data_IF_975692255888
#
_entry.id   IF_975692255888
#
_cell.length_a   1.000
_cell.length_b   1.000
_cell.length_c   1.000
_cell.angle_alpha   90.00
_cell.angle_beta   90.00
_cell.angle_gamma   90.00
#
_symmetry.space_group_name_H-M   'P 1'
#
loop_
_entity.id
_entity.type
_entity.pdbx_description
1 polymer ?
#
# COMPACT_ATOMS: atom_id res chain seq x y z
N UNK A 1 20.36 11.19 -8.53
CA UNK A 1 20.19 10.38 -10.25
C UNK A 1 19.17 9.37 -10.24
N UNK A 2 18.38 9.69 -10.43
CA UNK A 2 17.33 8.56 -10.73
C UNK A 2 17.78 8.09 -12.21
N UNK A 3 17.75 6.18 -11.93
CA UNK A 3 18.04 5.50 -13.39
C UNK A 3 16.83 5.58 -14.05
N UNK A 4 17.12 6.04 -15.32
CA UNK A 4 16.44 6.19 -16.78
C UNK A 4 15.53 5.16 -16.74
N UNK A 5 15.11 4.16 -16.23
CA UNK A 5 14.81 3.00 -16.33
C UNK A 5 13.54 3.15 -15.02
N UNK A 6 13.63 3.48 -13.63
CA UNK A 6 13.08 3.61 -12.71
C UNK A 6 11.77 4.47 -12.92
N UNK A 7 12.63 5.47 -13.83
CA UNK A 7 11.47 6.62 -14.39
C UNK A 7 10.37 6.01 -15.06
N UNK A 8 10.74 5.23 -16.09
CA UNK A 8 10.13 4.48 -17.30
C UNK A 8 8.53 3.32 -16.42
N UNK A 9 9.68 2.72 -15.87
CA UNK A 9 8.46 1.85 -14.49
C UNK A 9 7.41 2.74 -13.87
N UNK A 10 7.88 3.88 -13.12
CA UNK A 10 6.82 4.63 -12.56
C UNK A 10 6.16 5.12 -13.66
N UNK A 11 6.14 5.56 -14.82
CA UNK A 11 5.40 6.64 -15.48
C UNK A 11 4.58 5.72 -16.13
N UNK A 12 4.45 4.80 -17.05
CA UNK A 12 3.89 3.82 -17.76
C UNK A 12 2.87 2.75 -17.39
N UNK A 13 2.19 2.25 -15.88
CA UNK A 13 1.67 1.23 -15.90
C UNK A 13 0.86 1.57 -14.55
N UNK A 14 1.21 2.13 -13.60
CA UNK A 14 0.47 2.12 -12.16
C UNK A 14 -0.69 3.46 -11.91
N UNK A 15 -0.93 4.12 -12.89
CA UNK A 15 -2.09 5.08 -12.27
C UNK A 15 -3.27 4.68 -12.53
N UNK A 16 -4.36 5.22 -11.93
CA UNK A 16 -5.43 4.59 -11.97
C UNK A 16 -6.57 5.80 -13.40
N UNK A 17 -7.26 5.07 -14.17
CA UNK A 17 -7.97 5.75 -15.10
C UNK A 17 -9.18 7.09 -14.03
N UNK A 18 -9.03 6.58 -13.57
CA UNK A 18 -9.98 7.53 -12.57
C UNK A 18 -9.08 8.71 -11.46
N UNK A 19 -7.99 8.75 -11.92
CA UNK A 19 -7.23 9.71 -11.00
C UNK A 19 -7.64 11.58 -11.51
N UNK A 20 -7.94 12.25 -10.85
CA UNK A 20 -8.25 13.71 -11.20
C UNK A 20 -10.14 13.58 -11.30
N UNK A 21 -10.69 12.31 -11.27
CA UNK A 21 -12.28 12.55 -11.86
C UNK A 21 -12.71 12.39 -10.26
N UNK A 22 -13.60 13.22 -9.95
CA UNK A 22 -14.58 13.71 -8.67
C UNK A 22 -14.90 12.43 -8.26
N UNK A 23 -14.91 12.62 -6.56
CA UNK A 23 -15.16 11.14 -5.71
C UNK A 23 -16.91 11.45 -5.14
N UNK A 24 -17.79 11.05 -5.04
CA UNK A 24 -18.93 11.81 -4.36
C UNK A 24 -19.94 10.43 -3.98
N UNK A 25 -20.77 10.92 -2.60
CA UNK A 25 -21.11 9.77 -1.63
C UNK A 25 -20.97 8.83 -0.69
N UNK A 26 -19.91 8.73 -1.05
CA UNK A 26 -19.07 7.57 -0.23
C UNK A 26 -17.78 8.00 0.25
N UNK A 27 -17.59 9.33 0.85
CA UNK A 27 -16.58 10.30 1.56
C UNK A 27 -16.49 9.44 3.32
N UNK A 28 -17.69 8.93 3.45
CA UNK A 28 -17.71 8.26 5.21
C UNK A 28 -16.75 7.41 5.07
N UNK A 29 -16.05 6.75 4.00
CA UNK A 29 -15.62 5.54 4.07
C UNK A 29 -14.08 6.04 4.50
N UNK A 30 -13.80 7.07 4.41
CA UNK A 30 -12.46 7.28 4.59
C UNK A 30 -12.48 7.67 6.15
N UNK A 31 -13.63 8.17 7.04
CA UNK A 31 -13.39 7.97 8.26
C UNK A 31 -13.70 6.72 9.36
N UNK A 32 -14.39 5.93 8.29
CA UNK A 32 -13.78 4.39 8.99
C UNK A 32 -12.68 4.01 8.60
N UNK A 33 -12.09 4.48 7.48
CA UNK A 33 -10.73 3.58 7.31
C UNK A 33 -9.87 4.35 7.63
N UNK A 34 -9.54 5.93 8.87
CA UNK A 34 -8.58 6.34 9.44
C UNK A 34 -9.08 6.05 10.79
N UNK A 35 -10.16 5.79 11.28
CA UNK A 35 -10.74 4.96 12.75
C UNK A 35 -10.20 3.86 12.50
N UNK A 36 -10.27 2.72 12.05
CA UNK A 36 -9.27 1.35 11.64
C UNK A 36 -7.77 1.59 11.93
N UNK A 37 -7.39 2.18 11.18
CA UNK A 37 -5.58 3.09 10.78
C UNK A 37 -5.43 3.17 12.60
N UNK A 38 -6.31 4.14 13.11
CA UNK A 38 -5.66 4.81 14.30
C UNK A 38 -6.08 3.95 15.48
N UNK A 39 -7.27 2.81 15.51
CA UNK A 39 -7.14 2.11 16.70
C UNK A 39 -6.40 1.12 17.06
N UNK A 40 -5.66 0.39 15.36
CA UNK A 40 -4.55 0.15 15.52
C UNK A 40 -2.93 0.65 16.42
N UNK A 41 -3.15 1.93 15.89
CA UNK A 41 -1.71 2.87 16.27
C UNK A 41 -1.71 2.71 18.00
N UNK A 42 -3.02 3.15 18.40
CA UNK A 42 -3.07 2.99 19.68
C UNK A 42 -2.66 1.54 20.33
N UNK A 43 -2.95 0.22 19.56
CA UNK A 43 -2.38 -0.67 20.16
C UNK A 43 -1.42 -1.82 20.04
N UNK A 44 -0.74 -0.79 19.39
CA UNK A 44 1.21 -1.34 18.95
C UNK A 44 1.79 -0.54 19.92
N UNK A 45 1.43 1.01 20.45
CA UNK A 45 1.85 1.43 21.67
C UNK A 45 2.02 0.86 22.85
N UNK A 46 0.48 0.39 23.13
CA UNK A 46 0.65 -0.19 24.91
C UNK A 46 0.86 -1.47 24.96
N UNK A 47 1.67 -2.15 23.62
CA UNK A 47 2.25 -3.67 23.63
C UNK A 47 3.50 -4.17 25.21
N UNK A 48 3.63 -2.68 25.87
CA UNK A 48 4.64 -3.17 26.62
C UNK A 48 4.02 -3.77 28.22
N UNK A 49 2.53 -4.12 28.42
CA UNK A 49 1.94 -4.40 29.37
C UNK A 49 0.68 -5.11 28.65
N UNK A 50 0.94 -6.80 29.63
CA UNK A 50 -0.01 -7.40 29.61
C UNK A 50 -1.32 -7.20 30.12
N UNK A 51 -2.63 -6.78 29.59
CA UNK A 51 -3.76 -7.41 30.38
C UNK A 51 -4.80 -7.67 29.28
N UNK A 52 -5.55 -8.65 28.50
CA UNK A 52 -6.48 -9.09 28.27
C UNK A 52 -7.94 -8.67 28.81
N UNK A 53 -9.10 -8.14 27.92
CA UNK A 53 -10.18 -7.87 28.45
C UNK A 53 -11.08 -8.08 26.90
N UNK A 54 -11.68 -9.13 27.21
CA UNK A 54 -13.22 -9.70 26.34
C UNK A 54 -14.10 -8.46 25.93
N UNK A 55 -14.38 -8.57 24.28
CA UNK A 55 -15.40 -7.34 24.15
C UNK A 55 -15.80 -8.17 23.38
N UNK A 56 -16.72 -8.38 23.33
CA UNK A 56 -18.22 -9.13 22.65
C UNK A 56 -18.64 -7.77 21.56
N UNK A 57 -18.82 -8.48 20.42
CA UNK A 57 -19.84 -7.37 19.22
C UNK A 57 -19.44 -8.35 18.04
N UNK A 58 -20.68 -9.32 18.01
CA UNK A 58 -20.38 -10.31 17.06
C UNK A 58 -19.53 -9.85 15.04
N UNK A 59 -18.47 -10.21 15.00
CA UNK A 59 -17.87 -10.13 14.11
C UNK A 59 -17.18 -11.20 13.81
N UNK A 60 -17.43 -11.90 12.51
CA UNK A 60 -16.08 -12.88 12.41
C UNK A 60 -14.69 -12.70 11.69
N UNK A 61 -14.05 -12.01 12.98
CA UNK A 61 -12.59 -11.66 12.99
C UNK A 61 -11.60 -12.15 13.63
N UNK A 62 -11.57 -13.77 12.91
CA UNK A 62 -10.60 -14.53 13.46
C UNK A 62 -9.62 -13.97 14.26
N UNK A 63 -9.04 -13.38 15.01
CA UNK A 63 -7.66 -13.14 15.41
C UNK A 63 -6.83 -13.92 15.86
N UNK A 64 -6.18 -14.56 14.63
CA UNK A 64 -4.73 -15.12 15.18
C UNK A 64 -3.47 -14.04 15.60
N UNK A 65 -3.52 -14.37 16.97
CA UNK A 65 -2.75 -13.91 18.18
C UNK A 65 -1.26 -14.90 17.59
N UNK A 66 -0.84 -14.43 17.12
CA UNK A 66 0.84 -14.65 16.57
C UNK A 66 1.57 -13.73 16.52
N UNK A 67 3.16 -13.76 17.15
CA UNK A 67 3.97 -12.74 16.93
C UNK A 67 3.92 -11.73 15.60
N UNK A 68 3.52 -10.18 15.71
CA UNK A 68 4.05 -9.89 15.08
C UNK A 68 2.95 -9.66 13.44
N UNK A 69 1.43 -9.85 13.72
CA UNK A 69 0.55 -9.97 12.70
C UNK A 69 0.37 -8.71 12.09
N UNK A 70 1.06 -9.09 11.32
CA UNK A 70 0.65 -8.18 9.79
C UNK A 70 -0.84 -7.64 9.75
N UNK A 71 -1.45 -6.17 9.69
CA UNK A 71 -2.86 -6.20 9.19
C UNK A 71 -3.15 -5.09 8.25
N UNK A 72 -4.34 -5.44 7.66
CA UNK A 72 -4.75 -5.01 6.08
C UNK A 72 -6.31 -4.16 6.49
N UNK A 73 -6.98 -3.35 5.77
CA UNK A 73 -8.35 -3.28 5.51
C UNK A 73 -8.30 -4.29 4.23
N UNK A 74 -9.14 -5.07 3.87
CA UNK A 74 -10.09 -5.77 3.28
C UNK A 74 -11.27 -4.79 2.16
N UNK A 75 -11.21 -4.58 1.30
CA UNK A 75 -13.03 -3.76 0.79
C UNK A 75 -13.32 -4.67 -0.13
N UNK A 76 -14.82 -5.12 0.08
CA UNK A 76 -15.00 -6.09 -0.65
C UNK A 76 -16.77 -5.23 -1.54
N UNK A 77 -16.77 -5.49 -2.69
CA UNK A 77 -18.21 -4.98 -2.88
C UNK A 77 -18.47 -4.93 -4.40
N UNK A 78 -19.74 -5.43 -4.89
CA UNK A 78 -20.22 -5.77 -5.96
C UNK A 78 -19.54 -5.02 -7.31
N UNK A 79 -19.65 -5.61 -8.16
CA UNK A 79 -19.19 -4.46 -9.63
C UNK A 79 -20.10 -3.58 -9.57
N UNK A 80 -19.27 -2.09 -10.09
CA UNK A 80 -19.51 -0.51 -10.27
C UNK A 80 -20.08 -0.56 -9.10
N UNK A 81 -19.37 -0.78 -7.54
CA UNK A 81 -19.73 -0.40 -6.37
C UNK A 81 -18.80 0.81 -5.86
N UNK A 82 -17.82 1.09 -7.12
CA UNK A 82 -16.56 2.55 -6.91
C UNK A 82 -15.61 1.72 -6.03
N UNK A 83 -14.91 0.61 -6.16
CA UNK A 83 -13.93 0.08 -4.89
C UNK A 83 -12.57 0.84 -5.58
N UNK A 84 -12.47 0.65 -6.86
CA UNK A 84 -11.23 1.55 -7.49
C UNK A 84 -11.08 2.48 -7.40
N UNK A 85 -12.58 3.43 -7.34
CA UNK A 85 -12.76 5.10 -7.49
C UNK A 85 -12.55 5.54 -5.95
N UNK A 86 -12.74 4.30 -5.01
CA UNK A 86 -12.35 4.79 -3.67
C UNK A 86 -10.35 4.68 -3.14
N UNK A 87 -9.94 3.94 -3.54
CA UNK A 87 -8.88 3.66 -3.56
C UNK A 87 -7.86 4.91 -4.40
N UNK A 88 -8.51 5.44 -5.76
CA UNK A 88 -7.75 6.27 -6.51
C UNK A 88 -7.42 7.40 -5.78
N UNK A 89 -9.03 7.89 -5.10
CA UNK A 89 -9.47 9.07 -4.24
C UNK A 89 -8.25 8.89 -3.13
N UNK A 90 -8.12 7.97 -2.13
CA UNK A 90 -7.28 7.52 -1.21
C UNK A 90 -6.21 8.26 -1.53
N UNK A 91 -5.56 7.76 -3.18
CA UNK A 91 -4.12 8.61 -3.42
C UNK A 91 -4.31 9.51 -3.42
N UNK A 92 -4.79 10.19 -4.48
CA UNK A 92 -5.06 11.69 -5.34
C UNK A 92 -6.06 11.86 -5.10
N UNK A 93 -6.49 12.54 -3.66
CA UNK A 93 -8.20 13.17 -3.43
C UNK A 93 -8.52 14.45 -4.28
N UNK A 94 -9.18 14.48 -4.52
CA UNK A 94 -9.98 15.42 -5.41
C UNK A 94 -10.75 16.31 -4.72
N UNK A 95 -11.12 15.40 -3.57
CA UNK A 95 -12.26 16.50 -2.64
C UNK A 95 -11.89 17.00 -1.09
N UNK A 96 -11.99 17.97 -1.09
CA UNK A 96 -11.55 18.88 0.02
C UNK A 96 -11.60 17.66 1.30
N UNK A 97 -12.52 16.91 1.15
CA UNK A 97 -13.10 16.28 2.93
C UNK A 97 -12.11 15.25 2.66
N UNK A 98 -11.30 14.67 1.46
CA UNK A 98 -10.39 13.76 1.50
C UNK A 98 -9.02 14.41 1.68
N UNK A 99 -9.01 15.33 1.11
CA UNK A 99 -7.63 16.00 1.47
C UNK A 99 -7.28 16.41 2.97
N UNK A 100 -8.09 16.83 3.43
CA UNK A 100 -8.46 16.94 4.96
C UNK A 100 -7.71 16.04 6.02
N UNK A 101 -8.26 14.90 5.86
CA UNK A 101 -7.97 13.81 6.13
C UNK A 101 -6.58 13.10 6.59
N UNK A 102 -5.73 13.77 5.11
CA UNK A 102 -4.23 13.34 5.19
C UNK A 102 -3.89 12.01 4.85
N UNK A 103 -5.00 11.28 4.75
CA UNK A 103 -4.92 9.83 4.69
C UNK A 103 -3.72 9.27 3.29
N UNK A 104 -3.96 9.79 2.28
CA UNK A 104 -2.77 10.06 1.59
C UNK A 104 -1.67 10.26 1.43
N UNK A 105 -1.07 10.72 2.35
CA UNK A 105 0.17 11.61 3.12
C UNK A 105 1.01 10.16 3.89
N UNK A 106 -0.10 9.42 4.58
CA UNK A 106 0.50 8.39 4.90
C UNK A 106 0.50 7.06 3.94
N UNK A 107 0.23 6.78 2.48
CA UNK A 107 0.42 6.19 1.40
C UNK A 107 1.84 5.91 0.98
N UNK A 108 2.67 4.80 1.50
CA UNK A 108 4.40 4.24 1.12
C UNK A 108 4.35 4.20 -0.32
N UNK A 109 2.86 3.12 -0.60
CA UNK A 109 3.59 2.63 -1.89
C UNK A 109 2.20 2.06 -2.68
N UNK A 110 1.65 2.23 -3.86
CA UNK A 110 0.82 1.29 -4.43
C UNK A 110 0.72 0.41 -5.60
N UNK A 111 0.03 -0.30 -6.03
CA UNK A 111 -0.18 -0.81 -7.00
C UNK A 111 -1.78 -1.39 -7.42
N UNK A 112 -1.70 -0.76 -8.83
CA UNK A 112 -3.41 -1.37 -9.27
C UNK A 112 -3.21 -2.54 -10.36
N UNK A 113 -3.74 -3.33 -9.89
CA UNK A 113 -3.55 -5.05 -10.21
C UNK A 113 -4.73 -4.87 -11.59
N UNK A 114 -4.14 -5.40 -13.18
CA UNK A 114 -5.37 -5.26 -13.81
C UNK A 114 -5.07 -6.43 -14.55
N UNK A 115 -6.36 -7.18 -14.92
CA UNK A 115 -6.17 -8.38 -15.41
C UNK A 115 -6.11 -8.07 -16.77
N UNK A 116 -6.69 -7.40 -17.53
CA UNK A 116 -5.95 -7.62 -18.70
C UNK A 116 -4.80 -6.91 -19.03
N UNK A 117 -3.66 -6.46 -18.00
CA UNK A 117 -2.34 -6.02 -18.25
C UNK A 117 -1.67 -6.35 -17.70
N UNK A 118 -0.49 -7.52 -18.50
CA UNK A 118 0.41 -8.55 -17.86
C UNK A 118 1.00 -7.54 -17.55
N UNK A 119 1.66 -6.37 -17.79
CA UNK A 119 2.93 -5.98 -17.08
C UNK A 119 2.31 -5.57 -15.42
N UNK A 120 1.10 -5.26 -14.98
CA UNK A 120 0.63 -5.31 -13.98
C UNK A 120 0.72 -6.44 -13.11
N UNK A 121 0.33 -7.55 -13.87
CA UNK A 121 0.58 -8.98 -13.69
C UNK A 121 1.74 -9.29 -12.79
N UNK A 122 3.12 -8.83 -13.58
CA UNK A 122 4.19 -9.35 -13.37
C UNK A 122 4.61 -8.65 -11.68
N UNK A 123 4.78 -10.16 -11.08
CA UNK A 123 5.84 -10.00 -9.80
C UNK A 123 7.04 -9.24 -9.27
N UNK A 124 7.90 -9.45 -10.76
CA UNK A 124 9.24 -8.79 -10.61
C UNK A 124 8.78 -7.00 -10.93
N UNK A 125 7.96 -6.29 -11.73
CA UNK A 125 7.56 -5.30 -12.10
C UNK A 125 6.54 -4.93 -10.82
N UNK A 126 5.72 -5.16 -9.83
CA UNK A 126 5.45 -4.72 -8.68
C UNK A 126 6.20 -4.75 -7.53
N UNK A 127 7.38 -5.66 -7.50
CA UNK A 127 8.14 -5.06 -6.32
C UNK A 127 8.97 -4.31 -6.65
N UNK A 128 10.10 -4.13 -7.82
CA UNK A 128 10.56 -3.19 -8.45
C UNK A 128 9.57 -1.52 -8.09
N UNK A 129 8.45 -1.65 -8.69
CA UNK A 129 7.57 -0.55 -8.87
C UNK A 129 7.55 0.17 -7.17
N UNK A 130 7.16 -1.07 -6.11
CA UNK A 130 7.16 -0.44 -4.40
C UNK A 130 8.45 -0.41 -4.13
N UNK A 131 9.40 -0.35 -4.77
CA UNK A 131 11.06 -0.25 -4.13
C UNK A 131 11.54 1.30 -4.58
N UNK A 132 10.39 1.36 -5.89
CA UNK A 132 11.12 3.06 -6.20
C UNK A 132 9.48 3.71 -6.15
N UNK A 133 8.79 3.53 -5.87
CA UNK A 133 7.69 4.26 -5.00
C UNK A 133 8.05 4.75 -3.47
N UNK A 134 8.59 3.59 -2.65
CA UNK A 134 9.56 3.77 -1.11
C UNK A 134 10.36 4.98 -1.09
N UNK A 135 11.10 4.40 -2.23
CA UNK A 135 12.55 5.63 -2.16
C UNK A 135 11.77 7.03 -2.36
N UNK A 136 11.06 7.50 -3.65
CA UNK A 136 10.87 8.83 -3.77
C UNK A 136 9.55 9.25 -2.49
N UNK A 137 9.32 8.34 -1.50
CA UNK A 137 8.43 8.41 -0.65
C UNK A 137 8.86 9.64 -0.22
N UNK A 138 10.25 9.26 0.39
CA UNK A 138 10.95 9.60 1.72
C UNK A 138 10.44 9.56 3.51
N UNK A 139 9.63 8.81 3.23
CA UNK A 139 8.98 8.44 4.79
C UNK A 139 9.08 7.13 5.34
N UNK A 140 10.35 6.61 4.96
CA UNK A 140 10.92 5.76 5.30
C UNK A 140 12.94 5.69 5.62
N UNK A 141 12.80 6.51 6.67
CA UNK A 141 14.29 6.89 6.66
C UNK A 141 15.03 5.38 7.07
N UNK A 142 16.79 5.90 5.50
CA UNK A 142 17.43 4.70 6.13
C UNK A 142 17.11 3.52 4.92
N UNK A 143 15.75 3.38 4.25
CA UNK A 143 15.89 2.88 3.19
C UNK A 143 16.56 2.76 2.24
N UNK A 144 16.83 4.34 1.46
CA UNK A 144 17.90 4.73 0.52
C UNK A 144 18.91 3.62 0.72
N UNK A 145 19.72 3.48 2.29
CA UNK A 145 21.16 3.54 2.62
C UNK A 145 21.01 1.82 2.03
N UNK A 146 19.76 1.06 2.55
CA UNK A 146 19.65 -0.16 2.33
C UNK A 146 20.04 -0.65 0.96
N UNK A 147 19.19 -0.08 -0.17
CA UNK A 147 19.24 0.11 -1.47
C UNK A 147 20.48 0.23 -2.21
N UNK A 148 21.50 0.50 -0.89
CA UNK A 148 23.01 0.66 -1.83
C UNK A 148 23.50 -0.54 -1.61
N UNK A 149 23.18 -1.45 -1.01
CA UNK A 149 23.58 -2.88 -0.89
C UNK A 149 23.48 -3.42 -2.07
N UNK A 150 25.18 -4.02 -2.96
CA UNK A 150 25.50 -4.87 -3.81
C UNK A 150 24.33 -5.54 -4.49
N UNK A 151 24.46 -6.63 -3.08
CA UNK A 151 23.34 -7.67 -2.64
C UNK A 151 21.87 -7.47 -2.90
N UNK A 152 21.34 -6.60 -2.85
CA UNK A 152 19.97 -6.42 -3.23
C UNK A 152 19.91 -5.89 -4.43
N UNK A 153 21.22 -4.43 -4.76
CA UNK A 153 20.62 -4.22 -6.27
C UNK A 153 20.68 -5.32 -7.12
N UNK A 154 21.44 -6.59 -6.87
CA UNK A 154 21.41 -7.56 -7.83
C UNK A 154 20.37 -8.19 -7.65
N UNK A 155 19.40 -8.13 -6.77
CA UNK A 155 18.12 -9.22 -6.53
C UNK A 155 17.38 -8.00 -7.52
N UNK A 156 17.08 -6.74 -7.52
CA UNK A 156 15.99 -5.65 -7.79
C UNK A 156 16.40 -5.48 -9.46
N UNK A 157 17.44 -6.37 -10.04
CA UNK A 157 18.19 -6.26 -11.59
C UNK A 157 16.26 -6.99 -12.22
N UNK A 158 15.82 -6.31 -13.31
CA UNK A 158 14.84 -6.88 -13.97
C UNK A 158 14.73 -8.16 -13.90
N UNK A 159 15.93 -8.94 -14.92
CA UNK A 159 15.98 -10.57 -15.01
C UNK A 159 16.68 -11.09 -13.46
N UNK A 160 16.98 -10.80 -12.82
CA UNK A 160 16.92 -11.72 -11.06
C UNK A 160 15.49 -11.73 -10.49
N UNK A 161 15.08 -10.50 -10.36
CA UNK A 161 13.99 -10.54 -9.71
C UNK A 161 12.63 -11.02 -10.11
N UNK A 162 12.82 -10.93 -11.42
CA UNK A 162 11.65 -12.16 -12.58
C UNK A 162 12.03 -13.80 -12.07
N UNK A 163 12.98 -13.83 -11.80
CA UNK A 163 13.80 -15.81 -11.45
C UNK A 163 13.45 -15.43 -10.22
N UNK A 164 13.66 -14.81 -9.06
CA UNK A 164 13.02 -15.15 -7.65
C UNK A 164 12.80 -13.84 -7.07
N UNK A 165 11.38 -13.59 -7.05
CA UNK A 165 10.99 -12.42 -7.02
C UNK A 165 10.55 -12.59 -4.88
N UNK A 166 10.35 -13.75 -4.43
CA UNK A 166 10.30 -14.06 -3.34
C UNK A 166 11.38 -13.84 -2.53
N UNK A 167 12.39 -14.05 -3.46
CA UNK A 167 13.88 -13.43 -2.28
C UNK A 167 13.87 -11.77 -2.62
N UNK A 168 13.60 -11.56 -3.48
CA UNK A 168 13.60 -9.88 -4.01
C UNK A 168 13.01 -9.25 -3.63
N UNK A 169 11.20 -9.63 -2.70
CA UNK A 169 10.36 -8.92 -1.75
C UNK A 169 11.40 -9.00 -0.31
N UNK A 170 11.84 -10.24 -0.08
CA UNK A 170 12.18 -10.44 1.12
C UNK A 170 13.40 -9.25 2.03
N UNK A 171 14.22 -9.05 1.07
CA UNK A 171 15.51 -8.61 1.51
C UNK A 171 15.55 -6.99 1.44
#
# INVERSE_FOLDING_TARGET
MTNPWEEKVCKMAQTSLLQGKQFYCREWVFHKLQHCLQEKSSCCTSAANTQSLVGNAGNNASALSGKGASWGVLLVGGPGSGKTALCTELLWPSSPASLQRGLHRQALAFHFCKAQDSDTLCVGGFIRGLVAQICQSGLLQGYEDKLRDPAVQSLLEPGECERNPAEAFKR
#
